data_IF_137437466482
#
_entry.id   IF_137437466482
#
_cell.length_a   1.000
_cell.length_b   1.000
_cell.length_c   1.000
_cell.angle_alpha   90.00
_cell.angle_beta   90.00
_cell.angle_gamma   90.00
#
_symmetry.space_group_name_H-M   'P 1'
#
loop_
_entity.id
_entity.type
_entity.pdbx_description
1 polymer ?
#
# COMPACT_ATOMS: atom_id res chain seq x y z
N UNK A 1 -1.55 -14.73 -13.54
CA UNK A 1 -1.72 -14.66 -11.63
C UNK A 1 -1.62 -13.35 -11.16
N UNK A 2 -2.59 -12.82 -10.76
CA UNK A 2 -2.23 -11.25 -10.16
C UNK A 2 -1.50 -11.25 -8.47
N UNK A 3 -0.92 -10.63 -8.45
CA UNK A 3 0.00 -9.93 -7.12
C UNK A 3 -0.95 -8.72 -6.50
N UNK A 4 -1.08 -8.92 -5.58
CA UNK A 4 -1.74 -7.79 -4.54
C UNK A 4 -0.57 -7.37 -3.59
N UNK A 5 -0.81 -5.60 -3.23
CA UNK A 5 -0.31 -5.52 -2.32
C UNK A 5 -1.30 -4.41 -1.72
N UNK A 6 -1.19 -4.33 -0.49
CA UNK A 6 -2.29 -3.35 0.36
C UNK A 6 -1.85 -3.23 1.67
N UNK A 7 -1.82 -1.73 1.18
CA UNK A 7 -1.28 -0.27 2.36
C UNK A 7 -2.90 -0.30 3.10
N UNK A 8 -2.37 -0.33 4.18
CA UNK A 8 -3.36 0.01 5.38
C UNK A 8 -3.20 0.72 6.03
N UNK A 9 -4.22 2.32 6.40
CA UNK A 9 -3.91 3.37 7.36
C UNK A 9 -4.74 3.40 8.57
N UNK A 10 -4.53 3.56 9.66
CA UNK A 10 -5.86 3.40 10.57
C UNK A 10 -6.04 5.12 10.89
N UNK A 11 -7.41 4.72 11.61
CA UNK A 11 -8.03 6.46 11.14
C UNK A 11 -8.92 6.27 9.86
N UNK A 12 -9.42 7.93 9.92
CA UNK A 12 -10.17 8.04 9.37
C UNK A 12 -9.65 9.05 8.15
N UNK A 13 -8.61 8.85 7.47
CA UNK A 13 -7.96 9.96 6.42
C UNK A 13 -8.91 10.06 5.57
N UNK A 14 -8.92 11.25 4.47
CA UNK A 14 -9.59 11.62 3.35
C UNK A 14 -8.97 10.47 2.08
N UNK A 15 -10.05 9.62 1.90
CA UNK A 15 -9.91 9.00 0.55
C UNK A 15 -10.09 9.60 -0.29
N UNK A 16 -9.82 11.09 -0.41
CA UNK A 16 -9.44 12.19 -1.94
C UNK A 16 -8.24 12.21 -1.82
N UNK A 17 -7.86 12.48 -0.40
CA UNK A 17 -6.04 12.92 -0.17
C UNK A 17 -5.45 11.68 -0.41
N UNK A 18 -5.49 10.79 -0.08
CA UNK A 18 -4.92 9.25 -0.14
C UNK A 18 -4.61 9.25 -1.33
N UNK A 19 -5.85 9.16 -1.91
CA UNK A 19 -5.33 9.42 -4.01
C UNK A 19 -4.95 10.49 -4.76
N UNK A 20 -4.27 11.23 -4.07
CA UNK A 20 -3.66 12.03 -4.55
C UNK A 20 -1.79 12.38 -4.18
N UNK A 21 -2.09 11.03 -3.31
CA UNK A 21 -0.72 10.65 -2.76
C UNK A 21 -0.22 9.91 -3.29
N UNK A 22 -1.08 8.90 -4.27
CA UNK A 22 -0.79 7.42 -5.31
C UNK A 22 -0.29 8.35 -5.93
N UNK A 23 -1.02 9.40 -6.92
CA UNK A 23 -0.72 9.95 -8.47
C UNK A 23 0.64 10.17 -8.40
N UNK A 24 1.00 10.50 -9.43
CA UNK A 24 3.01 10.90 -9.66
C UNK A 24 2.26 12.30 -10.53
N UNK A 25 1.28 11.79 -11.35
CA UNK A 25 0.71 12.91 -12.33
C UNK A 25 -0.68 13.30 -12.05
N UNK A 26 -0.91 14.39 -12.35
CA UNK A 26 -2.63 14.59 -12.48
C UNK A 26 -3.37 13.78 -13.09
N UNK A 27 -3.13 13.45 -14.24
CA UNK A 27 -3.83 12.54 -15.03
C UNK A 27 -3.70 10.98 -14.69
N UNK A 28 -3.13 10.60 -13.44
CA UNK A 28 -2.83 9.38 -12.67
C UNK A 28 -3.83 9.28 -11.40
N UNK A 29 -4.42 10.44 -11.51
CA UNK A 29 -5.60 10.35 -10.32
C UNK A 29 -6.26 9.20 -10.07
N UNK A 30 -6.75 8.44 -8.98
CA UNK A 30 -7.81 8.14 -9.10
C UNK A 30 -9.53 8.57 -9.49
N UNK A 31 -10.03 7.66 -9.68
CA UNK A 31 -11.14 8.60 -10.15
C UNK A 31 -12.67 7.89 -8.98
N UNK A 32 -13.54 8.78 -8.59
CA UNK A 32 -14.38 8.73 -7.66
C UNK A 32 -15.34 7.55 -8.52
N UNK A 33 -15.33 6.41 -7.95
CA UNK A 33 -16.43 5.48 -8.49
C UNK A 33 -17.85 6.45 -7.79
N UNK A 34 -19.41 5.66 -8.17
CA UNK A 34 -20.13 5.82 -7.85
C UNK A 34 -20.75 5.84 -5.99
N UNK A 35 -19.53 5.47 -5.45
CA UNK A 35 -19.51 5.38 -4.26
C UNK A 35 -18.70 6.45 -3.79
N UNK A 36 -18.62 7.18 -2.59
CA UNK A 36 -17.71 8.51 -2.70
C UNK A 36 -16.49 8.08 -1.67
N UNK A 37 -16.55 6.53 -1.13
CA UNK A 37 -15.55 5.77 -0.69
C UNK A 37 -14.61 5.20 -1.04
N UNK A 38 -14.94 5.24 -2.57
CA UNK A 38 -14.43 4.22 -3.24
C UNK A 38 -13.58 4.96 -4.46
N UNK A 39 -12.04 4.79 -5.20
CA UNK A 39 -11.74 5.52 -5.94
C UNK A 39 -10.70 4.20 -6.25
N UNK A 40 -10.93 4.64 -7.61
CA UNK A 40 -9.90 3.67 -8.72
C UNK A 40 -8.84 4.45 -9.96
N UNK A 41 -8.17 3.79 -10.23
CA UNK A 41 -7.50 4.07 -11.22
C UNK A 41 -7.01 2.90 -12.13
N UNK A 42 -6.77 3.12 -13.57
CA UNK A 42 -5.93 1.54 -13.87
C UNK A 42 -5.18 2.07 -14.82
N UNK A 43 -3.50 1.83 -14.11
CA UNK A 43 -2.61 2.38 -14.61
C UNK A 43 -1.40 1.28 -14.84
N UNK A 44 -2.10 0.12 -15.26
CA UNK A 44 -1.31 -0.70 -16.42
C UNK A 44 -0.27 -0.53 -17.11
N UNK A 45 -0.76 0.79 -18.36
CA UNK A 45 -0.11 0.97 -18.90
C UNK A 45 1.43 2.01 -18.34
N UNK A 46 1.34 2.57 -17.45
CA UNK A 46 2.25 3.96 -16.81
C UNK A 46 2.81 3.05 -16.02
N UNK A 47 1.95 2.42 -14.71
CA UNK A 47 2.82 1.97 -13.71
C UNK A 47 2.61 0.63 -13.19
N UNK A 48 2.48 -0.86 -14.20
CA UNK A 48 2.21 -1.79 -13.88
C UNK A 48 1.39 -2.25 -12.82
N UNK A 49 -0.08 -1.21 -12.55
CA UNK A 49 -0.38 -1.62 -11.50
C UNK A 49 -2.34 -1.17 -11.94
N UNK A 50 -3.31 -1.84 -11.60
CA UNK A 50 -4.42 -1.12 -10.80
C UNK A 50 -4.69 -0.37 -9.32
N UNK A 51 -4.72 0.28 -8.94
CA UNK A 51 -5.28 0.63 -7.71
C UNK A 51 -6.41 1.31 -7.39
N UNK A 52 -7.09 0.66 -6.36
CA UNK A 52 -8.05 0.73 -5.22
C UNK A 52 -8.06 1.59 -3.87
N UNK A 53 -8.77 1.93 -3.45
CA UNK A 53 -8.88 2.99 -2.12
C UNK A 53 -10.27 2.85 -1.79
N UNK A 54 -10.21 2.35 -0.73
CA UNK A 54 -11.56 2.67 0.17
C UNK A 54 -11.55 2.94 2.03
N UNK A 55 -12.32 3.76 1.98
CA UNK A 55 -12.72 3.36 3.90
C UNK A 55 -13.74 2.40 3.86
N UNK A 56 -13.22 1.85 5.34
CA UNK A 56 -13.70 1.00 6.33
C UNK A 56 -13.94 1.10 7.67
N UNK A 57 -14.28 0.16 8.24
CA UNK A 57 -14.38 0.19 9.61
C UNK A 57 -14.34 -1.55 10.31
N UNK A 58 -14.05 -1.51 11.61
CA UNK A 58 -13.70 -2.89 12.09
C UNK A 58 -13.16 -3.78 11.41
N UNK A 59 -11.42 -3.48 10.84
CA UNK A 59 -10.54 -3.71 9.89
C UNK A 59 -10.24 -5.11 10.80
N UNK A 60 -9.82 -6.01 10.67
CA UNK A 60 -8.87 -7.37 11.00
C UNK A 60 -7.97 -7.66 9.88
N UNK A 61 -6.34 -7.58 10.30
CA UNK A 61 -5.43 -7.86 9.10
C UNK A 61 -4.40 -8.99 9.77
N UNK A 62 -4.25 -9.56 8.86
CA UNK A 62 -2.99 -10.56 9.88
C UNK A 62 -1.79 -10.94 8.68
N UNK A 63 -0.57 -11.33 8.90
CA UNK A 63 0.31 -11.49 8.21
C UNK A 63 1.31 -12.19 8.40
N UNK A 64 2.22 -13.17 8.25
CA UNK A 64 3.66 -13.15 8.70
C UNK A 64 4.66 -12.46 8.22
N UNK A 65 5.45 -12.31 9.35
CA UNK A 65 6.33 -11.54 9.34
C UNK A 65 7.62 -12.63 9.48
N UNK A 66 8.76 -11.61 9.68
CA UNK A 66 10.33 -12.83 9.73
C UNK A 66 9.99 -13.90 11.14
N UNK A 67 10.57 -15.44 10.28
CA UNK A 67 10.72 -16.10 11.77
C UNK A 67 9.10 -16.88 11.82
N UNK A 68 7.85 -16.95 10.96
CA UNK A 68 6.87 -17.68 10.96
C UNK A 68 5.81 -17.00 12.53
N UNK A 69 6.29 -15.44 12.64
CA UNK A 69 4.95 -14.90 13.44
C UNK A 69 4.41 -14.58 13.07
N UNK A 70 3.22 -14.18 13.45
CA UNK A 70 1.60 -13.84 12.92
C UNK A 70 1.63 -12.62 13.69
N UNK A 71 1.49 -11.63 12.62
CA UNK A 71 1.10 -10.77 12.73
C UNK A 71 -0.05 -9.61 12.91
N UNK A 72 -0.84 -9.26 13.60
CA UNK A 72 -2.41 -9.32 13.86
C UNK A 72 -2.85 -7.63 13.99
N UNK A 73 -3.77 -7.02 13.58
CA UNK A 73 -3.79 -5.61 13.69
C UNK A 73 -5.46 -5.44 13.36
N UNK A 74 -6.08 -4.89 14.51
CA UNK A 74 -7.61 -4.53 14.04
C UNK A 74 -7.95 -3.14 14.58
N UNK A 75 -7.95 -2.56 13.19
CA UNK A 75 -7.82 -0.86 13.38
C UNK A 75 -9.63 -0.62 13.19
N UNK A 76 -10.22 0.20 14.26
CA UNK A 76 -11.52 0.23 14.40
C UNK A 76 -12.18 1.17 13.24
N UNK A 77 -10.98 2.18 12.36
CA UNK A 77 -11.49 2.86 11.21
C UNK A 77 -10.38 2.73 10.21
N UNK A 78 -10.17 2.53 8.98
CA UNK A 78 -9.07 2.29 7.91
C UNK A 78 -9.32 2.70 6.86
N UNK A 79 -8.07 3.52 5.92
CA UNK A 79 -7.97 3.46 4.79
C UNK A 79 -7.56 2.00 3.88
N UNK A 80 -7.65 1.66 3.37
CA UNK A 80 -7.23 0.25 2.25
C UNK A 80 -6.27 0.70 0.72
N UNK A 81 -5.59 1.06 0.14
CA UNK A 81 -5.17 1.09 -0.97
C UNK A 81 -4.71 -0.29 -1.36
N UNK A 82 -5.29 -0.87 -2.14
CA UNK A 82 -4.65 -2.09 -2.63
C UNK A 82 -4.40 -1.50 -3.96
N UNK A 83 -2.65 -2.19 -4.52
CA UNK A 83 -2.18 -2.34 -5.69
C UNK A 83 -2.36 -3.56 -6.48
N UNK A 84 -2.87 -3.73 -7.23
CA UNK A 84 -3.51 -5.15 -8.01
C UNK A 84 -2.50 -5.20 -9.54
N UNK A 85 -1.56 -5.63 -9.84
CA UNK A 85 -0.03 -6.19 -10.51
C UNK A 85 -0.80 -7.07 -11.00
N UNK A 86 -0.50 -7.36 -12.88
CA UNK A 86 0.19 -8.81 -13.15
C UNK A 86 1.45 -9.14 -12.98
N UNK A 87 1.65 -10.50 -13.12
CA UNK A 87 2.56 -11.04 -12.65
C UNK A 87 4.12 -11.03 -13.62
N UNK A 88 3.70 -10.55 -14.87
CA UNK A 88 4.26 -10.18 -16.12
C UNK A 88 5.41 -8.81 -16.25
N UNK A 89 4.84 -7.41 -15.50
CA UNK A 89 5.19 -6.29 -14.88
C UNK A 89 5.52 -6.63 -14.08
N UNK A 90 5.81 -7.08 -12.92
CA UNK A 90 6.00 -7.34 -11.71
C UNK A 90 7.23 -6.46 -11.26
N UNK A 91 7.88 -7.54 -11.08
CA UNK A 91 9.35 -6.72 -11.04
C UNK A 91 10.13 -5.53 -11.63
N UNK A 92 10.26 -5.16 -12.51
CA UNK A 92 10.81 -4.10 -13.48
C UNK A 92 9.75 -3.10 -13.39
N UNK A 93 8.40 -2.79 -12.94
CA UNK A 93 7.95 -1.33 -13.14
C UNK A 93 6.91 -1.86 -11.92
N UNK A 94 5.92 -2.64 -11.71
CA UNK A 94 4.99 -2.80 -10.78
C UNK A 94 5.53 -2.20 -8.98
N UNK A 95 6.23 -2.89 -8.72
CA UNK A 95 6.80 -2.95 -7.72
C UNK A 95 7.65 -1.63 -7.36
N UNK A 96 8.74 -1.05 -7.89
CA UNK A 96 8.71 0.34 -7.96
C UNK A 96 8.16 0.96 -7.99
N UNK A 97 6.73 1.44 -8.95
CA UNK A 97 5.97 2.14 -8.73
C UNK A 97 5.33 2.12 -7.74
N UNK A 98 5.10 0.76 -6.82
CA UNK A 98 3.98 0.95 -5.98
C UNK A 98 4.49 1.00 -4.59
N UNK A 99 5.79 0.60 -4.36
CA UNK A 99 6.83 1.49 -3.33
C UNK A 99 7.05 2.89 -3.40
N UNK A 100 7.49 3.63 -4.36
CA UNK A 100 7.00 4.91 -4.47
C UNK A 100 5.89 5.38 -4.21
N UNK A 101 4.53 4.80 -4.53
CA UNK A 101 3.35 5.61 -4.62
C UNK A 101 3.41 5.49 -2.72
N UNK A 102 3.29 4.26 -1.95
CA UNK A 102 3.39 3.97 -0.43
C UNK A 102 4.55 4.93 0.39
N UNK A 103 5.61 5.16 -0.20
CA UNK A 103 6.56 5.98 0.40
C UNK A 103 5.73 7.67 0.53
N UNK A 104 5.17 7.78 -0.78
CA UNK A 104 4.59 9.44 -0.44
C UNK A 104 3.83 9.25 0.55
N UNK A 105 2.78 8.37 -0.46
CA UNK A 105 1.62 7.99 1.10
C UNK A 105 2.59 8.41 2.58
N UNK A 106 3.49 7.48 2.79
CA UNK A 106 4.01 7.65 3.95
C UNK A 106 4.88 9.31 5.04
N UNK A 107 5.28 9.49 3.53
CA UNK A 107 5.77 11.12 3.95
C UNK A 107 4.51 12.19 4.10
N UNK A 108 3.07 11.84 3.38
CA UNK A 108 2.57 12.66 3.50
C UNK A 108 1.36 12.87 4.56
N UNK A 109 1.89 11.22 5.44
CA UNK A 109 0.98 11.00 6.45
C UNK A 109 1.56 10.98 7.53
N UNK A 110 0.49 11.10 8.97
CA UNK A 110 1.22 10.69 10.10
C UNK A 110 0.32 9.02 10.89
N UNK A 111 -0.68 8.67 9.80
CA UNK A 111 -1.59 7.52 10.51
C UNK A 111 -0.62 5.98 10.63
N UNK A 112 -0.73 5.68 11.54
CA UNK A 112 -0.28 3.93 11.63
C UNK A 112 -0.40 2.97 10.12
N UNK A 113 0.57 2.67 9.64
CA UNK A 113 0.25 1.46 8.26
C UNK A 113 0.84 0.41 8.50
N UNK A 114 0.55 -0.41 7.74
CA UNK A 114 1.03 -2.09 7.65
C UNK A 114 0.88 -2.00 5.98
N UNK A 115 1.64 -2.49 4.91
CA UNK A 115 1.98 -2.55 3.90
C UNK A 115 1.99 -4.89 3.68
N UNK A 116 1.34 -4.96 3.38
CA UNK A 116 0.85 -6.56 3.41
C UNK A 116 0.66 -6.84 1.44
N UNK A 117 1.78 -8.14 1.19
CA UNK A 117 2.14 -8.76 -0.10
C UNK A 117 0.83 -9.81 -0.03
N UNK A 118 0.07 -10.04 -0.75
CA UNK A 118 -0.99 -11.09 -1.07
C UNK A 118 -1.86 -11.77 0.22
N UNK A 119 -2.10 -10.84 0.83
CA UNK A 119 -2.99 -10.85 2.62
C UNK A 119 -1.98 -12.02 3.39
N UNK A 120 -0.66 -12.13 3.23
CA UNK A 120 0.24 -13.31 3.42
C UNK A 120 1.28 -12.25 4.31
N UNK A 121 1.73 -11.69 3.66
CA UNK A 121 3.10 -11.40 3.62
C UNK A 121 3.62 -9.66 4.29
N UNK A 122 3.76 -9.36 5.35
CA UNK A 122 3.89 -8.28 6.48
C UNK A 122 5.43 -7.76 5.74
N UNK A 123 5.26 -6.34 5.28
CA UNK A 123 6.53 -6.07 4.74
C UNK A 123 6.77 -4.97 5.23
N UNK A 124 5.99 -3.67 5.70
CA UNK A 124 6.63 -2.68 6.01
C UNK A 124 5.21 -2.68 7.33
N UNK A 125 5.69 -1.68 8.44
CA UNK A 125 4.89 -1.38 9.61
C UNK A 125 5.08 -0.04 9.93
N UNK A 126 4.66 0.69 9.94
CA UNK A 126 4.25 1.90 10.83
C UNK A 126 3.87 2.24 11.58
N UNK A 127 4.51 2.14 13.02
CA UNK A 127 3.81 2.48 14.45
C UNK A 127 4.24 3.93 15.29
N UNK A 128 3.65 4.87 15.79
CA UNK A 128 4.05 5.81 16.63
C UNK A 128 5.06 6.67 15.52
N UNK A 129 4.71 6.77 14.24
CA UNK A 129 6.02 7.20 13.23
C UNK A 129 6.72 6.23 13.21
N UNK A 130 7.13 5.17 13.94
CA UNK A 130 8.64 4.49 13.38
C UNK A 130 8.01 3.69 12.47
N UNK A 131 8.64 3.66 11.46
CA UNK A 131 8.73 3.02 10.33
C UNK A 131 9.67 1.46 10.23
N UNK A 132 9.38 0.13 10.34
CA UNK A 132 10.08 -1.18 10.62
C UNK A 132 9.40 -1.67 9.12
N UNK A 133 10.84 -2.23 8.47
CA UNK A 133 10.62 -2.84 7.31
C UNK A 133 10.40 -4.48 7.88
N UNK A 134 9.96 -5.46 7.28
CA UNK A 134 10.04 -7.04 7.40
C UNK A 134 10.37 -7.90 6.58
N UNK A 135 10.77 -8.97 6.30
CA UNK A 135 11.49 -10.04 5.23
C UNK A 135 12.34 -8.93 4.38
N UNK A 136 13.28 -8.54 5.09
CA UNK A 136 14.34 -7.73 4.95
C UNK A 136 15.10 -8.64 2.88
N UNK A 137 14.96 -9.90 2.53
CA UNK A 137 15.46 -10.36 1.62
C UNK A 137 14.33 -10.02 0.46
N UNK A 138 13.26 -9.65 0.75
CA UNK A 138 12.27 -8.73 -0.12
C UNK A 138 12.92 -7.97 -0.53
N UNK A 139 13.57 -6.87 0.30
CA UNK A 139 13.64 -5.69 0.53
C UNK A 139 14.89 -5.31 -0.55
N UNK A 140 15.74 -6.40 -0.01
CA UNK A 140 17.35 -6.46 -0.36
C UNK A 140 17.12 -6.88 -2.71
N UNK A 141 16.52 -7.77 -2.62
CA UNK A 141 15.78 -8.49 -3.65
C UNK A 141 15.85 -7.38 -4.56
N UNK A 142 14.76 -6.28 -4.54
CA UNK A 142 14.28 -5.07 -5.08
C UNK A 142 15.25 -4.01 -5.23
N UNK A 143 16.16 -3.59 -3.48
CA UNK A 143 16.77 -2.59 -3.35
C UNK A 143 16.02 -1.21 -3.26
N UNK A 144 14.76 -1.58 -2.48
CA UNK A 144 13.84 -0.10 -2.34
C UNK A 144 13.80 0.15 -1.31
N UNK A 145 14.29 -0.34 -0.08
CA UNK A 145 14.23 0.07 1.57
C UNK A 145 14.35 1.63 1.63
N UNK A 146 15.32 1.98 1.15
CA UNK A 146 16.09 3.27 0.80
C UNK A 146 14.53 4.20 0.88
N UNK A 147 13.75 4.13 -0.12
CA UNK A 147 12.45 4.94 -0.30
C UNK A 147 11.53 5.14 0.80
N UNK A 148 11.37 4.01 1.94
CA UNK A 148 10.79 4.25 3.23
C UNK A 148 11.06 4.27 4.26
N UNK A 149 12.78 4.24 4.50
CA UNK A 149 13.04 3.99 5.80
C UNK A 149 14.21 5.41 5.96
N UNK A 150 14.42 6.23 4.71
CA UNK A 150 14.41 8.40 5.27
C UNK A 150 16.29 7.84 5.69
#
# INVERSE_FOLDING_TARGET
>A
MAVEFRLILAGDPSVHAIAALTATDPSEKPQPTSNPRLFTARLYDQRGYAVTIRSGTHGYYEAETDGDSCWEWEPETYVNVTFSMGADDLADKGIPNMVAAVARVLAGRDEDAALIQDGNYLLLTRTDGVIRTHRTSWWDHYHLEHLVTG
#
